data_IF_099142971057
#
_entry.id   IF_099142971057
#
_cell.length_a   1.000
_cell.length_b   1.000
_cell.length_c   1.000
_cell.angle_alpha   90.00
_cell.angle_beta   90.00
_cell.angle_gamma   90.00
#
_symmetry.space_group_name_H-M   'P 1'
#
loop_
_entity.id
_entity.type
_entity.pdbx_description
1 polymer ?
#
# COMPACT_ATOMS: atom_id res chain seq x y z
N UNK A 1 12.05 -9.49 -30.61
CA UNK A 1 12.87 -8.53 -29.56
C UNK A 1 12.03 -8.85 -28.49
N UNK A 2 13.11 -9.04 -27.05
CA UNK A 2 12.48 -9.18 -25.82
C UNK A 2 12.56 -8.17 -24.79
N UNK A 3 11.91 -7.59 -24.01
CA UNK A 3 12.39 -6.79 -22.56
C UNK A 3 12.62 -7.09 -21.81
N UNK A 4 13.76 -6.93 -21.35
CA UNK A 4 14.79 -7.27 -20.18
C UNK A 4 14.34 -6.15 -19.02
N UNK A 5 13.79 -7.14 -17.74
CA UNK A 5 13.24 -6.58 -16.52
C UNK A 5 14.58 -5.76 -16.08
N UNK A 6 14.01 -4.53 -15.64
CA UNK A 6 15.45 -3.66 -15.16
C UNK A 6 15.11 -3.72 -13.20
N UNK A 7 16.06 -4.75 -12.60
CA UNK A 7 15.91 -4.44 -11.60
C UNK A 7 16.94 -3.46 -10.62
N UNK A 8 15.66 -2.60 -9.87
CA UNK A 8 16.57 -1.53 -9.35
C UNK A 8 16.52 -2.03 -7.79
N UNK A 9 17.47 -2.54 -7.96
CA UNK A 9 18.19 -3.15 -6.29
C UNK A 9 18.84 -1.51 -5.55
N UNK A 10 18.62 -1.81 -4.48
CA UNK A 10 18.27 -0.76 -3.07
C UNK A 10 19.84 -1.32 -3.07
N UNK A 11 20.57 -0.38 -3.08
CA UNK A 11 22.24 -0.33 -2.51
C UNK A 11 22.22 0.61 -1.43
N UNK A 12 22.26 0.11 -0.08
CA UNK A 12 22.98 0.87 1.15
C UNK A 12 24.16 1.29 0.86
N UNK A 13 24.83 2.35 0.13
CA UNK A 13 26.23 2.55 0.54
C UNK A 13 26.70 3.50 1.70
N UNK A 14 27.13 2.21 2.37
CA UNK A 14 27.89 2.76 4.05
C UNK A 14 29.51 2.96 3.71
N UNK A 15 29.66 4.33 3.95
CA UNK A 15 30.68 5.26 3.25
C UNK A 15 31.29 6.06 4.95
N UNK A 16 32.18 5.11 5.26
CA UNK A 16 32.71 4.99 6.34
C UNK A 16 34.12 6.19 6.00
N UNK A 17 34.33 6.99 7.42
CA UNK A 17 35.55 8.08 6.47
C UNK A 17 36.46 7.38 8.48
N UNK A 18 37.48 6.83 8.11
CA UNK A 18 38.55 6.69 8.81
C UNK A 18 39.47 7.70 8.66
N UNK A 19 39.58 8.18 9.66
CA UNK A 19 40.55 9.49 9.73
C UNK A 19 41.08 9.75 11.30
N UNK A 20 42.58 9.29 11.88
CA UNK A 20 43.46 9.21 13.21
C UNK A 20 43.31 10.57 13.28
N UNK A 21 43.43 11.03 14.40
CA UNK A 21 44.17 11.81 14.75
C UNK A 21 44.28 11.85 16.41
N UNK A 22 45.71 11.67 16.97
CA UNK A 22 46.02 11.68 18.35
C UNK A 22 45.93 13.09 19.46
N UNK A 23 45.52 12.93 20.47
CA UNK A 23 45.74 13.73 21.53
C UNK A 23 44.84 13.72 22.30
N UNK A 24 45.75 13.69 23.23
CA UNK A 24 45.76 14.25 25.55
C UNK A 24 44.28 13.11 25.82
N UNK A 25 44.89 12.31 26.97
CA UNK A 25 43.93 11.84 28.00
C UNK A 25 43.88 13.01 28.67
N UNK A 26 43.17 13.47 28.60
CA UNK A 26 41.97 14.32 29.80
C UNK A 26 41.75 13.30 30.80
N UNK A 27 41.77 12.84 31.80
CA UNK A 27 41.16 12.39 32.94
C UNK A 27 39.93 12.96 33.53
N UNK A 28 38.54 12.71 32.77
CA UNK A 28 37.63 13.71 32.75
C UNK A 28 37.01 13.26 34.09
N UNK A 29 37.31 12.78 35.52
CA UNK A 29 36.82 12.77 36.41
C UNK A 29 35.51 13.46 36.23
N UNK A 30 34.38 12.29 36.33
CA UNK A 30 32.73 12.49 36.29
C UNK A 30 32.24 13.22 37.02
N UNK A 31 32.49 14.30 36.89
CA UNK A 31 32.05 15.78 37.60
C UNK A 31 30.20 15.01 37.56
N UNK A 32 29.69 14.30 38.49
CA UNK A 32 28.20 14.01 38.68
C UNK A 32 27.96 15.50 39.69
N UNK A 33 27.88 16.51 38.64
CA UNK A 33 27.06 17.76 39.31
C UNK A 33 25.74 16.97 39.12
N UNK A 34 25.22 17.24 40.44
CA UNK A 34 23.65 17.29 41.14
C UNK A 34 23.30 17.99 40.18
N UNK A 35 22.63 18.38 39.31
CA UNK A 35 21.72 19.14 38.38
C UNK A 35 20.82 19.80 39.73
N UNK A 36 20.69 21.09 39.64
CA UNK A 36 20.00 21.87 41.03
C UNK A 36 18.30 21.67 40.34
N UNK A 37 17.52 21.53 41.20
CA UNK A 37 15.75 21.39 40.96
C UNK A 37 15.57 22.40 40.09
N UNK A 38 16.19 23.58 40.38
CA UNK A 38 15.64 24.86 38.99
C UNK A 38 16.32 24.36 37.57
N UNK A 39 17.60 24.11 37.50
CA UNK A 39 18.02 23.52 36.50
C UNK A 39 16.96 22.24 35.93
N UNK A 40 16.89 21.40 36.93
CA UNK A 40 15.67 20.22 36.24
C UNK A 40 14.44 20.72 35.70
N UNK A 41 13.66 21.69 36.24
CA UNK A 41 12.80 22.45 36.17
C UNK A 41 12.84 23.06 34.45
N UNK A 42 14.00 23.97 34.71
CA UNK A 42 14.18 24.53 33.16
C UNK A 42 14.65 23.69 31.98
N UNK A 43 15.35 22.39 32.06
CA UNK A 43 15.26 21.62 31.44
C UNK A 43 13.88 20.87 30.72
N UNK A 44 12.97 20.39 31.95
CA UNK A 44 11.88 19.98 31.92
C UNK A 44 10.97 21.37 30.81
N UNK A 45 11.16 22.30 31.36
CA UNK A 45 10.34 23.27 30.40
C UNK A 45 10.49 23.23 28.85
N UNK A 46 11.51 23.16 28.38
CA UNK A 46 11.91 23.27 27.40
C UNK A 46 12.02 21.80 26.71
N UNK A 47 12.26 20.96 27.59
CA UNK A 47 11.45 19.59 27.40
C UNK A 47 9.93 19.66 26.41
N UNK A 48 9.10 20.33 27.44
CA UNK A 48 8.10 20.34 27.29
C UNK A 48 7.60 21.09 26.09
N UNK A 49 8.23 21.94 25.58
CA UNK A 49 8.06 22.66 24.47
C UNK A 49 8.29 22.12 23.14
N UNK A 50 9.23 21.35 23.31
CA UNK A 50 9.69 20.67 22.48
C UNK A 50 8.70 18.90 21.99
N UNK A 51 8.06 18.52 23.07
CA UNK A 51 7.14 17.66 23.02
C UNK A 51 5.82 18.30 22.34
N UNK A 52 5.34 19.47 22.60
CA UNK A 52 4.45 20.33 21.79
C UNK A 52 4.49 20.51 20.35
N UNK A 53 5.73 20.87 19.53
CA UNK A 53 6.37 20.95 18.37
C UNK A 53 6.06 19.44 18.01
N UNK A 54 6.88 18.67 18.92
CA UNK A 54 6.60 17.12 18.37
C UNK A 54 5.48 16.49 17.79
N UNK A 55 4.31 17.43 18.88
CA UNK A 55 3.14 16.57 18.59
C UNK A 55 2.08 17.25 17.55
N UNK A 56 2.51 18.66 17.44
CA UNK A 56 2.13 18.99 15.98
C UNK A 56 2.77 18.46 14.57
N UNK A 57 3.74 18.28 14.63
CA UNK A 57 4.95 17.37 13.36
C UNK A 57 3.89 16.04 13.31
N UNK A 58 3.83 15.13 14.06
CA UNK A 58 3.25 13.86 14.75
C UNK A 58 1.92 13.85 13.88
N UNK A 59 0.99 15.17 14.61
CA UNK A 59 -0.91 15.04 14.03
C UNK A 59 -0.72 15.84 12.70
N UNK A 60 0.13 16.67 11.75
CA UNK A 60 0.61 17.23 10.72
C UNK A 60 0.81 16.08 9.45
N UNK A 61 2.04 14.77 10.17
CA UNK A 61 2.21 13.99 9.77
C UNK A 61 1.13 12.69 9.28
N UNK A 62 0.15 12.51 10.14
CA UNK A 62 -0.69 11.79 10.06
C UNK A 62 -2.16 12.08 9.76
N UNK A 63 -2.47 13.53 9.19
CA UNK A 63 -3.27 14.01 8.79
C UNK A 63 -2.79 14.12 6.66
N UNK A 64 -1.93 14.13 6.81
CA UNK A 64 -0.74 14.26 5.41
C UNK A 64 -1.06 12.81 5.10
N UNK A 65 -0.85 11.38 5.68
CA UNK A 65 -0.90 10.38 5.22
C UNK A 65 -2.43 9.78 5.90
N UNK A 66 -3.26 10.33 5.93
CA UNK A 66 -4.23 9.59 5.34
C UNK A 66 -5.26 10.49 4.62
N UNK A 67 -4.86 11.84 3.95
CA UNK A 67 -5.54 12.87 2.69
C UNK A 67 -5.14 11.59 1.59
N UNK A 68 -3.50 11.40 1.77
CA UNK A 68 -2.50 10.41 0.93
C UNK A 68 -3.31 9.69 0.61
N UNK A 69 -4.21 8.25 1.45
CA UNK A 69 -4.25 7.25 1.33
C UNK A 69 -5.96 7.31 0.70
N UNK A 70 -6.95 8.45 1.04
CA UNK A 70 -8.31 9.05 0.83
C UNK A 70 -8.06 9.08 -0.95
N UNK A 71 -7.32 9.98 -1.56
CA UNK A 71 -7.05 10.03 -2.23
C UNK A 71 -6.09 8.56 -3.40
N UNK A 72 -5.35 7.80 -2.81
CA UNK A 72 -5.27 6.54 -3.42
C UNK A 72 -6.45 5.76 -3.93
N UNK A 73 -7.10 6.14 -2.68
CA UNK A 73 -8.48 4.96 -2.77
C UNK A 73 -9.64 5.70 -3.63
N UNK A 74 -9.30 6.55 -3.49
CA UNK A 74 -10.88 7.22 -5.02
C UNK A 74 -10.03 6.85 -6.10
N UNK A 75 -8.56 7.17 -6.49
CA UNK A 75 -8.68 7.09 -7.37
C UNK A 75 -8.63 5.49 -8.15
N UNK A 76 -7.89 4.16 -7.26
CA UNK A 76 -8.28 3.03 -7.14
C UNK A 76 -9.30 2.57 -7.10
N UNK A 77 -10.71 3.30 -6.84
CA UNK A 77 -12.29 3.03 -7.32
C UNK A 77 -12.77 3.56 -8.90
N UNK A 78 -11.77 4.76 -8.88
CA UNK A 78 -12.38 5.21 -10.40
C UNK A 78 -11.92 4.21 -11.22
N UNK A 79 -10.80 3.90 -10.99
CA UNK A 79 -9.98 2.96 -12.19
C UNK A 79 -11.12 1.83 -12.06
N UNK A 80 -10.80 1.01 -11.17
CA UNK A 80 -12.19 -0.29 -10.75
C UNK A 80 -13.39 -0.25 -11.95
N UNK A 81 -14.27 1.04 -11.37
CA UNK A 81 -15.12 1.26 -12.21
C UNK A 81 -15.28 1.68 -13.74
N UNK A 82 -14.14 2.18 -14.13
CA UNK A 82 -13.68 2.42 -15.49
C UNK A 82 -13.66 0.66 -15.94
N UNK A 83 -12.52 0.12 -15.26
CA UNK A 83 -12.57 -1.41 -15.31
C UNK A 83 -13.37 -2.29 -15.74
N UNK A 84 -14.52 -2.10 -15.19
CA UNK A 84 -15.53 -2.91 -15.24
C UNK A 84 -16.79 -2.41 -15.94
N UNK A 85 -16.54 -0.74 -16.24
CA UNK A 85 -17.71 -0.51 -17.65
C UNK A 85 -16.90 -1.07 -18.54
N UNK A 86 -15.74 -1.07 -18.69
CA UNK A 86 -15.11 -1.30 -20.69
C UNK A 86 -15.61 -2.69 -20.28
N UNK A 87 -15.32 -3.73 -19.78
CA UNK A 87 -15.53 -5.35 -19.28
C UNK A 87 -16.89 -5.34 -19.69
N UNK A 88 -17.83 -4.64 -18.80
CA UNK A 88 -19.42 -4.98 -19.49
C UNK A 88 -19.54 -4.19 -21.06
N UNK A 89 -19.05 -3.72 -21.54
CA UNK A 89 -19.22 -2.80 -22.34
C UNK A 89 -18.85 -4.06 -23.78
N UNK A 90 -17.32 -4.53 -23.49
CA UNK A 90 -16.64 -5.53 -24.37
C UNK A 90 -17.56 -6.96 -24.23
N UNK A 91 -18.06 -7.48 -23.45
CA UNK A 91 -19.12 -8.40 -23.00
C UNK A 91 -20.68 -8.40 -24.16
N UNK A 92 -21.14 -6.77 -24.09
CA UNK A 92 -21.97 -6.63 -25.45
C UNK A 92 -22.00 -6.63 -26.06
N UNK A 93 -20.47 -6.08 -26.57
CA UNK A 93 -20.10 -6.11 -28.47
C UNK A 93 -20.15 -7.65 -28.52
N UNK A 94 -19.40 -8.23 -27.82
CA UNK A 94 -19.42 -10.06 -28.40
C UNK A 94 -20.93 -10.33 -28.16
N UNK A 95 -22.11 -10.23 -27.45
CA UNK A 95 -23.05 -10.50 -27.71
C UNK A 95 -23.58 -10.05 -29.09
N UNK A 96 -23.81 -8.82 -29.26
CA UNK A 96 -23.75 -8.02 -30.60
C UNK A 96 -23.85 -8.55 -31.77
N UNK A 97 -22.41 -8.86 -31.29
CA UNK A 97 -21.78 -9.91 -32.74
C UNK A 97 -22.20 -11.35 -33.11
N UNK A 98 -22.50 -11.97 -31.75
CA UNK A 98 -23.03 -12.63 -31.89
C UNK A 98 -24.48 -13.10 -32.57
N UNK A 99 -25.30 -12.53 -32.08
CA UNK A 99 -26.26 -12.25 -32.02
C UNK A 99 -26.93 -11.80 -33.79
N UNK A 100 -25.51 -10.71 -34.39
CA UNK A 100 -25.51 -10.32 -35.89
C UNK A 100 -25.26 -11.95 -36.94
N UNK A 101 -24.12 -12.35 -36.22
CA UNK A 101 -23.90 -14.09 -36.61
C UNK A 101 -24.89 -14.72 -37.00
N UNK A 102 -25.59 -15.25 -36.09
CA UNK A 102 -27.02 -16.04 -35.73
C UNK A 102 -27.98 -15.25 -36.88
N UNK A 103 -28.17 -14.31 -36.45
CA UNK A 103 -28.87 -13.94 -37.79
C UNK A 103 -29.05 -14.06 -39.21
N UNK A 104 -27.73 -13.21 -39.35
CA UNK A 104 -27.02 -13.89 -41.31
C UNK A 104 -27.20 -15.00 -41.14
N UNK A 105 -27.33 -16.07 -40.44
CA UNK A 105 -27.01 -17.46 -40.77
C UNK A 105 -28.79 -18.12 -40.92
N UNK A 106 -29.10 -17.04 -40.27
CA UNK A 106 -30.62 -18.01 -40.14
C UNK A 106 -31.59 -17.13 -41.37
N UNK A 107 -30.92 -15.73 -42.01
CA UNK A 107 -31.49 -14.94 -42.93
C UNK A 107 -30.95 -16.01 -44.73
N UNK A 108 -29.36 -16.58 -44.57
CA UNK A 108 -29.12 -17.03 -45.11
C UNK A 108 -29.46 -18.56 -45.08
N UNK A 109 -30.00 -19.28 -44.19
CA UNK A 109 -30.73 -20.42 -44.35
C UNK A 109 -32.12 -20.26 -45.03
N UNK A 110 -33.02 -19.33 -44.89
CA UNK A 110 -34.33 -19.03 -45.09
C UNK A 110 -34.06 -18.56 -46.86
N UNK A 111 -33.33 -17.74 -47.00
CA UNK A 111 -33.02 -17.69 -48.80
C UNK A 111 -32.35 -19.07 -49.64
N UNK A 112 -31.78 -20.22 -48.63
CA UNK A 112 -31.44 -20.98 -49.53
C UNK A 112 -32.52 -22.21 -49.43
N UNK A 113 -33.27 -22.02 -48.32
CA UNK A 113 -34.47 -22.88 -48.11
C UNK A 113 -35.15 -23.38 -48.91
N UNK A 114 -35.67 -21.75 -49.74
CA UNK A 114 -36.76 -21.57 -50.72
C UNK A 114 -36.49 -21.68 -51.80
N UNK A 115 -35.08 -21.46 -52.15
CA UNK A 115 -34.80 -22.31 -53.55
C UNK A 115 -34.23 -23.72 -53.50
N UNK A 116 -34.42 -24.36 -52.98
CA UNK A 116 -34.42 -25.77 -52.86
C UNK A 116 -35.33 -27.16 -52.71
N UNK A 117 -35.09 -27.72 -53.87
CA UNK A 117 -36.03 -28.40 -54.90
C UNK A 117 -35.79 -29.52 -54.36
N UNK A 118 -34.95 -30.57 -54.10
CA UNK A 118 -34.59 -31.64 -53.39
C UNK A 118 -34.23 -32.01 -52.25
N UNK A 119 -34.48 -32.98 -51.74
CA UNK A 119 -34.11 -33.41 -50.36
C UNK A 119 -32.97 -32.96 -49.93
N UNK A 120 -31.76 -33.46 -50.69
CA UNK A 120 -30.28 -33.32 -50.37
C UNK A 120 -30.01 -31.39 -50.68
N UNK A 121 -30.46 -30.56 -50.76
CA UNK A 121 -30.52 -29.39 -51.27
C UNK A 121 -30.95 -28.99 -49.85
N UNK A 122 -32.26 -29.47 -49.31
CA UNK A 122 -32.71 -28.76 -47.87
C UNK A 122 -32.27 -29.42 -47.14
N UNK A 123 -31.27 -30.37 -46.72
CA UNK A 123 -30.40 -30.82 -46.04
C UNK A 123 -28.90 -30.20 -45.61
N UNK A 124 -28.33 -29.96 -46.76
CA UNK A 124 -27.56 -29.29 -46.99
C UNK A 124 -27.16 -27.35 -46.88
N UNK A 125 -28.73 -27.26 -46.73
CA UNK A 125 -29.16 -25.55 -45.76
C UNK A 125 -29.38 -25.76 -44.61
N UNK A 126 -29.95 -27.03 -43.73
CA UNK A 126 -29.72 -27.35 -42.65
C UNK A 126 -28.61 -27.54 -41.91
N UNK A 127 -27.90 -27.79 -42.55
CA UNK A 127 -26.25 -28.57 -42.00
C UNK A 127 -25.33 -27.05 -42.06
N UNK A 128 -25.34 -26.42 -43.40
CA UNK A 128 -25.12 -25.16 -43.01
C UNK A 128 -25.08 -23.79 -42.41
N UNK A 129 -26.47 -24.15 -42.02
CA UNK A 129 -27.19 -23.19 -40.81
C UNK A 129 -26.55 -24.05 -39.38
N UNK A 130 -26.57 -24.94 -39.51
CA UNK A 130 -26.08 -25.36 -37.87
C UNK A 130 -24.48 -25.46 -37.90
N UNK A 131 -23.69 -25.27 -39.33
CA UNK A 131 -21.98 -25.47 -39.09
C UNK A 131 -21.94 -23.62 -38.54
N UNK A 132 -22.73 -22.91 -39.12
CA UNK A 132 -22.57 -21.24 -39.29
C UNK A 132 -22.84 -20.66 -37.40
N UNK A 133 -24.04 -21.48 -37.03
CA UNK A 133 -24.32 -21.32 -35.47
C UNK A 133 -23.55 -21.63 -34.30
N UNK A 134 -22.36 -23.24 -35.19
CA UNK A 134 -21.60 -23.18 -34.33
C UNK A 134 -20.33 -22.39 -35.00
N UNK A 135 -20.00 -21.68 -35.47
CA UNK A 135 -18.89 -21.35 -35.78
C UNK A 135 -18.98 -19.98 -34.72
N UNK A 136 -20.26 -18.80 -35.17
CA UNK A 136 -20.64 -18.27 -34.18
C UNK A 136 -20.17 -18.48 -33.05
N UNK A 137 -20.68 -19.64 -32.60
CA UNK A 137 -20.57 -19.81 -30.96
C UNK A 137 -19.19 -20.06 -30.60
N UNK A 138 -18.51 -20.90 -31.12
CA UNK A 138 -16.97 -21.34 -30.86
C UNK A 138 -15.93 -19.35 -30.82
N UNK A 139 -16.78 -18.71 -31.83
CA UNK A 139 -15.91 -17.39 -32.21
C UNK A 139 -15.84 -16.78 -30.74
N UNK A 140 -17.86 -16.51 -29.90
CA UNK A 140 -17.81 -16.04 -29.08
C UNK A 140 -17.40 -16.78 -28.20
N UNK A 141 -17.13 -17.76 -28.48
CA UNK A 141 -16.43 -18.12 -26.46
C UNK A 141 -15.26 -17.48 -26.23
N UNK A 142 -14.48 -17.89 -27.55
CA UNK A 142 -12.75 -17.38 -27.93
C UNK A 142 -12.97 -15.97 -27.64
N UNK A 143 -13.52 -14.84 -27.85
CA UNK A 143 -13.82 -14.22 -27.27
C UNK A 143 -13.85 -13.46 -26.03
N UNK A 144 -14.72 -14.52 -25.27
CA UNK A 144 -15.08 -14.48 -23.55
C UNK A 144 -13.76 -14.50 -23.03
N UNK A 145 -12.89 -15.94 -23.70
CA UNK A 145 -11.81 -16.35 -23.17
C UNK A 145 -10.87 -15.38 -23.28
N UNK A 146 -10.46 -14.66 -24.07
CA UNK A 146 -9.92 -13.55 -24.32
C UNK A 146 -10.20 -12.50 -23.20
N UNK A 147 -11.35 -12.38 -23.03
CA UNK A 147 -11.61 -11.21 -22.25
C UNK A 147 -11.33 -11.50 -20.73
N UNK A 148 -11.74 -13.00 -20.35
CA UNK A 148 -11.68 -13.24 -18.95
C UNK A 148 -9.92 -12.79 -18.56
N UNK A 149 -9.30 -13.35 -19.54
CA UNK A 149 -7.33 -12.88 -19.33
C UNK A 149 -7.16 -12.13 -19.25
N UNK A 150 -7.98 -10.66 -19.85
CA UNK A 150 -7.30 -9.92 -19.51
C UNK A 150 -7.80 -8.89 -18.00
N UNK A 151 -8.86 -9.31 -17.31
CA UNK A 151 -9.30 -8.87 -16.10
C UNK A 151 -8.34 -8.72 -14.80
N UNK A 152 -7.04 -7.23 -15.11
CA UNK A 152 -6.33 -7.42 -14.04
C UNK A 152 -7.31 -6.58 -12.85
N UNK A 153 -7.64 -6.76 -11.72
CA UNK A 153 -8.30 -6.51 -10.62
C UNK A 153 -7.21 -5.33 -10.19
N UNK A 154 -8.77 -4.00 -9.75
CA UNK A 154 -7.98 -2.56 -9.12
C UNK A 154 -7.28 -3.60 -7.47
N UNK A 155 -6.20 -3.28 -7.65
CA UNK A 155 -5.15 -3.75 -6.08
C UNK A 155 -5.89 -2.29 -5.06
N UNK A 156 -6.24 -3.08 -4.08
CA UNK A 156 -7.15 -2.37 -2.74
C UNK A 156 -5.37 -1.49 -2.01
N UNK A 157 -5.44 -0.10 -1.66
CA UNK A 157 -4.40 1.00 -1.57
C UNK A 157 -4.53 0.35 -0.07
N UNK A 158 -2.77 0.35 0.70
CA UNK A 158 -2.61 -0.41 1.89
C UNK A 158 -2.95 1.12 3.14
N UNK A 159 -3.67 0.89 4.16
CA UNK A 159 -4.07 1.52 4.87
C UNK A 159 -2.80 1.97 5.69
N UNK A 160 -2.73 3.76 6.09
CA UNK A 160 -1.53 3.94 6.58
C UNK A 160 -1.33 3.65 7.89
N UNK A 161 -0.06 2.88 8.50
CA UNK A 161 0.57 2.71 9.82
C UNK A 161 0.69 4.07 10.76
N UNK A 162 -0.19 3.96 11.76
CA UNK A 162 -0.60 5.34 12.46
C UNK A 162 0.74 5.16 13.00
N UNK A 163 1.59 6.39 13.16
CA UNK A 163 2.96 6.43 13.72
C UNK A 163 2.90 6.63 15.44
N UNK A 164 4.23 5.88 16.18
CA UNK A 164 4.22 6.17 17.82
C UNK A 164 4.18 7.87 17.91
N UNK A 165 3.66 7.91 19.03
CA UNK A 165 3.15 9.62 19.63
C UNK A 165 4.46 9.72 19.78
N UNK A 166 4.90 10.88 20.16
CA UNK A 166 6.31 11.53 21.04
C UNK A 166 5.70 11.34 22.49
N UNK A 167 6.89 10.95 23.27
CA UNK A 167 7.07 10.62 24.42
C UNK A 167 6.80 11.96 25.40
N UNK A 168 5.55 11.95 26.14
CA UNK A 168 5.70 13.53 27.28
C UNK A 168 7.12 13.43 28.16
N UNK A 169 7.73 14.28 28.40
CA UNK A 169 8.42 14.07 29.33
C UNK A 169 7.88 13.98 30.65
N UNK A 170 8.80 13.72 31.86
CA UNK A 170 8.47 13.64 33.46
C UNK A 170 8.83 15.08 33.95
N UNK A 171 8.42 15.54 34.90
CA UNK A 171 8.41 16.51 35.77
C UNK A 171 9.59 16.11 37.12
N UNK A 172 10.59 16.76 37.07
CA UNK A 172 11.64 16.52 38.17
C UNK A 172 10.67 16.54 39.49
N UNK A 173 11.35 15.60 40.48
CA UNK A 173 10.72 15.22 41.41
C UNK A 173 11.54 16.49 42.59
N UNK A 174 11.30 16.99 43.61
CA UNK A 174 11.75 17.69 44.62
C UNK A 174 12.18 16.67 45.57
N UNK A 175 13.47 16.89 46.03
CA UNK A 175 14.03 15.66 46.75
C UNK A 175 13.69 15.95 48.37
N UNK A 176 12.81 15.31 48.90
CA UNK A 176 12.71 15.66 50.58
C UNK A 176 13.98 15.09 51.35
N UNK A 177 14.02 16.23 52.29
CA UNK A 177 15.37 16.48 53.19
C UNK A 177 15.54 15.38 53.86
N UNK A 178 17.13 14.66 54.22
CA UNK A 178 16.96 13.54 55.03
C UNK A 178 17.01 13.89 56.60
N UNK A 179 16.18 13.24 56.86
CA UNK A 179 16.07 13.38 58.76
C UNK A 179 17.27 12.77 59.64
N UNK A 180 18.07 13.74 59.91
CA UNK A 180 19.50 13.04 60.56
C UNK A 180 18.70 11.67 61.77
N UNK A 181 19.52 10.78 61.74
CA UNK A 181 19.80 9.58 62.49
C UNK A 181 21.20 9.96 62.91
N UNK A 182 21.04 9.66 64.73
CA UNK A 182 21.97 10.02 65.45
C UNK A 182 23.70 9.14 65.22
N UNK A 183 24.62 10.03 65.80
CA UNK A 183 25.94 9.72 65.76
C UNK A 183 26.10 8.32 66.70
N UNK A 184 26.29 7.14 66.33
CA UNK A 184 27.51 5.97 67.37
C UNK A 184 28.41 6.46 67.52
N UNK A 185 28.55 6.81 69.24
CA UNK A 185 29.79 6.92 69.92
C UNK A 185 30.85 5.71 69.62
N UNK A 186 32.15 5.69 69.39
CA UNK A 186 33.23 4.74 69.24
C UNK A 186 33.82 4.72 70.74
N UNK A 187 34.22 3.74 70.61
CA UNK A 187 34.39 3.00 72.07
C UNK A 187 36.15 3.09 71.94
N UNK A 188 36.05 2.84 73.32
CA UNK A 188 37.21 3.14 74.09
C UNK A 188 38.82 1.78 74.01
N UNK A 189 39.79 2.40 73.57
CA UNK A 189 40.55 1.65 73.78
C UNK A 189 41.45 1.63 74.70
N UNK A 190 41.50 0.97 76.04
CA UNK A 190 42.58 1.46 77.19
C UNK A 190 43.83 0.14 76.79
N UNK A 191 44.85 0.05 76.94
CA UNK A 191 46.35 0.26 76.90
C UNK A 191 46.70 -1.12 78.10
#
# INVERSE_FOLDING_TARGET
>A
MKPTRLIVGLTLSLSLPVMSTSGATADTTSNFTSSSYADQLAAYKVAMANYKIAMDQYNEAWKKSLASYKDAVNTALKDAKMALQNLRDKRKMIAQNFKISVQQANKTFTITMRTAKTADQKSAAINARIVAINDATAARNVALDALSRESATAVKPIPPVKPAPPTKPTAPEKSATPRNSPVVKKGKKTN
#
